data_IF_378560034784
#
_entry.id   IF_378560034784
#
_cell.length_a   1.000
_cell.length_b   1.000
_cell.length_c   1.000
_cell.angle_alpha   90.00
_cell.angle_beta   90.00
_cell.angle_gamma   90.00
#
_symmetry.space_group_name_H-M   'P 1'
#
loop_
_entity.id
_entity.type
_entity.pdbx_description
1 polymer ?
#
# COMPACT_ATOMS: atom_id res chain seq x y z
N UNK A 1 4.89 0.52 -13.80
CA UNK A 1 4.37 0.23 -13.21
C UNK A 1 4.00 1.86 -11.95
N UNK A 2 3.01 2.33 -11.83
CA UNK A 2 2.39 3.26 -11.04
C UNK A 2 2.34 2.92 -9.32
N UNK A 3 2.87 3.45 -8.64
CA UNK A 3 2.65 3.13 -6.77
C UNK A 3 1.75 4.23 -6.39
N UNK A 4 0.72 3.91 -5.46
CA UNK A 4 0.36 5.03 -4.97
C UNK A 4 0.88 4.63 -3.33
N UNK A 5 1.46 5.84 -2.78
CA UNK A 5 1.74 5.72 -1.39
C UNK A 5 0.52 6.48 -0.83
N UNK A 6 0.13 5.77 0.32
CA UNK A 6 -1.00 6.64 1.47
C UNK A 6 -0.67 6.58 2.59
N UNK A 7 -0.37 7.77 3.28
CA UNK A 7 0.55 7.66 4.74
C UNK A 7 -0.15 9.08 5.12
N UNK A 8 -0.24 9.14 6.10
CA UNK A 8 -0.75 10.70 6.86
C UNK A 8 0.54 11.45 6.91
N UNK A 9 1.46 10.47 7.79
CA UNK A 9 2.96 11.12 7.45
C UNK A 9 3.62 11.75 6.20
N UNK A 10 4.03 12.86 6.13
CA UNK A 10 4.42 13.43 4.49
C UNK A 10 6.01 12.82 5.40
N UNK A 11 6.70 12.81 6.31
CA UNK A 11 7.88 12.11 5.87
C UNK A 11 8.08 10.69 5.94
N UNK A 12 7.03 9.74 6.31
CA UNK A 12 6.86 8.29 5.96
C UNK A 12 6.59 8.11 4.66
N UNK A 13 6.04 8.71 3.92
CA UNK A 13 5.96 8.81 2.34
C UNK A 13 6.89 8.90 1.90
N UNK A 14 7.83 9.76 2.09
CA UNK A 14 8.88 10.37 1.80
C UNK A 14 9.91 8.74 1.31
N UNK A 15 10.01 8.66 2.83
CA UNK A 15 10.77 7.30 3.21
C UNK A 15 10.48 6.22 2.47
N UNK A 16 9.29 5.51 2.47
CA UNK A 16 8.79 5.05 1.46
C UNK A 16 9.02 4.83 -0.43
N UNK A 17 8.79 5.99 -0.56
CA UNK A 17 8.97 6.66 -2.15
C UNK A 17 10.40 6.48 -2.25
N UNK A 18 11.32 6.95 -1.48
CA UNK A 18 12.81 7.08 -1.58
C UNK A 18 12.95 5.40 -1.37
N UNK A 19 12.81 4.31 -0.88
CA UNK A 19 13.33 3.31 -0.65
C UNK A 19 12.46 2.62 -2.27
N UNK A 20 11.50 2.87 -2.79
CA UNK A 20 10.85 2.52 -4.03
C UNK A 20 11.88 3.03 -5.40
N UNK A 21 12.25 4.53 -4.94
CA UNK A 21 13.26 4.65 -5.80
C UNK A 21 14.42 3.97 -6.42
N UNK A 22 14.91 3.71 -5.05
CA UNK A 22 15.90 3.14 -4.70
C UNK A 22 16.14 1.48 -5.36
N UNK A 23 14.86 0.86 -5.36
CA UNK A 23 14.69 -0.69 -5.70
C UNK A 23 14.26 -0.63 -7.22
N UNK A 24 13.92 0.60 -7.97
CA UNK A 24 13.94 0.67 -9.12
C UNK A 24 12.82 1.55 -9.37
N UNK A 25 11.63 1.49 -8.78
CA UNK A 25 10.03 1.92 -9.05
C UNK A 25 10.53 3.56 -8.80
N UNK A 26 10.04 4.64 -9.90
CA UNK A 26 9.94 5.59 -10.21
C UNK A 26 8.82 6.25 -10.15
N UNK A 27 7.97 5.47 -10.60
CA UNK A 27 6.71 6.31 -11.20
C UNK A 27 5.77 5.86 -9.52
N UNK A 28 5.45 7.08 -9.41
CA UNK A 28 5.06 7.09 -7.44
C UNK A 28 3.75 8.65 -7.42
N UNK A 29 2.54 8.04 -7.10
CA UNK A 29 2.37 9.36 -6.80
C UNK A 29 1.64 9.60 -5.01
N UNK A 30 1.49 10.22 -4.60
CA UNK A 30 0.88 10.17 -2.73
C UNK A 30 -0.59 10.76 -2.74
N UNK A 31 -0.91 9.76 -1.66
CA UNK A 31 -1.80 10.74 -0.67
C UNK A 31 -1.68 11.05 0.75
N UNK A 32 -2.54 11.61 1.33
CA UNK A 32 -2.57 11.70 2.63
C UNK A 32 -3.04 11.04 3.47
N UNK A 33 -4.48 10.31 3.08
CA UNK A 33 -5.21 9.71 3.63
C UNK A 33 -5.97 9.07 3.15
N UNK A 34 -6.32 8.32 3.54
CA UNK A 34 -7.52 7.27 2.47
C UNK A 34 -8.55 7.61 1.18
N UNK A 35 -9.41 8.94 1.92
CA UNK A 35 -10.10 9.85 1.25
C UNK A 35 -9.19 10.35 -0.09
N UNK A 36 -8.09 10.89 0.23
CA UNK A 36 -7.80 11.58 -0.74
C UNK A 36 -6.78 10.42 -2.06
N UNK A 37 -6.60 9.05 -1.20
CA UNK A 37 -6.15 7.62 -1.68
C UNK A 37 -6.89 7.22 -3.27
N UNK A 38 -8.71 7.61 -2.28
CA UNK A 38 -9.32 7.31 -3.22
C UNK A 38 -10.07 8.18 -4.57
N UNK A 39 -9.72 9.63 -4.08
CA UNK A 39 -9.79 10.16 -5.17
C UNK A 39 -8.73 10.21 -6.31
N UNK A 40 -7.98 10.07 -6.09
CA UNK A 40 -6.28 9.67 -7.01
C UNK A 40 -6.57 8.48 -7.55
N UNK A 41 -7.29 7.66 -7.37
CA UNK A 41 -6.49 5.96 -7.48
C UNK A 41 -7.92 5.60 -8.78
N UNK A 42 -7.20 5.48 -9.71
CA UNK A 42 -7.98 4.43 -11.11
C UNK A 42 -6.71 4.19 -11.42
N UNK A 43 -7.01 2.90 -12.55
CA UNK A 43 -6.51 1.99 -13.30
C UNK A 43 -5.16 1.94 -13.41
N UNK A 44 -4.82 3.13 -13.73
CA UNK A 44 -3.51 3.61 -13.87
C UNK A 44 -2.25 3.27 -12.53
N UNK A 45 -2.85 2.95 -12.09
CA UNK A 45 -2.19 2.41 -10.34
C UNK A 45 -2.34 1.35 -10.41
N UNK A 46 -1.14 0.70 -10.10
CA UNK A 46 -0.60 -1.06 -10.80
C UNK A 46 -0.47 -1.63 -8.86
N UNK A 47 -0.45 -0.49 -7.91
CA UNK A 47 0.60 -1.16 -6.66
C UNK A 47 0.00 -0.26 -5.80
N UNK A 48 -0.86 -0.21 -4.13
CA UNK A 48 -0.91 0.54 -3.58
C UNK A 48 -0.01 0.18 -2.14
N UNK A 49 0.46 1.19 -1.50
CA UNK A 49 1.15 0.68 -0.49
C UNK A 49 0.70 1.94 0.55
N UNK A 50 0.03 1.39 1.76
CA UNK A 50 -0.81 2.48 2.88
C UNK A 50 -0.23 2.04 4.07
N UNK A 51 -0.64 3.06 4.98
CA UNK A 51 -0.21 2.94 6.42
C UNK A 51 -1.41 2.60 6.65
N UNK A 52 -1.55 1.79 7.38
CA UNK A 52 -2.75 0.93 8.67
C UNK A 52 -3.71 2.07 9.63
N UNK A 53 -2.63 2.86 10.21
CA UNK A 53 -3.46 3.62 11.16
C UNK A 53 -3.56 5.00 10.24
N UNK A 54 -4.87 5.80 9.72
CA UNK A 54 -4.69 6.87 9.19
C UNK A 54 -5.96 7.39 10.07
N UNK A 55 -5.95 8.61 9.27
CA UNK A 55 -7.19 9.97 10.39
C UNK A 55 -7.96 9.60 8.89
N UNK A 56 -9.50 9.66 9.21
CA UNK A 56 -10.99 9.71 8.47
C UNK A 56 -10.94 7.84 7.85
N UNK A 57 -9.90 7.71 7.41
CA UNK A 57 -10.49 6.31 6.53
C UNK A 57 -8.90 5.18 7.19
N UNK A 58 -9.15 4.16 7.78
CA UNK A 58 -7.81 3.04 8.06
C UNK A 58 -7.07 2.81 6.74
N UNK A 59 -6.32 2.16 6.93
CA UNK A 59 -5.58 1.33 5.76
C UNK A 59 -6.87 0.15 5.24
N UNK A 60 -7.39 -0.67 6.32
CA UNK A 60 -8.34 -1.80 6.00
C UNK A 60 -9.19 -1.12 5.86
N UNK A 61 -9.96 0.09 6.09
CA UNK A 61 -11.30 0.51 5.39
C UNK A 61 -10.73 1.33 3.84
N UNK A 62 -9.48 1.92 3.61
CA UNK A 62 -9.25 2.02 2.69
C UNK A 62 -9.46 0.63 1.14
N UNK A 63 -8.59 -0.44 1.69
CA UNK A 63 -8.48 -1.53 1.04
C UNK A 63 -10.04 -2.15 0.57
N UNK A 64 -11.11 -2.12 1.55
CA UNK A 64 -12.29 -2.35 1.59
C UNK A 64 -12.82 -1.55 0.45
N UNK A 65 -12.64 -0.16 0.21
CA UNK A 65 -13.02 0.67 -0.24
C UNK A 65 -12.77 0.49 -2.09
N UNK A 66 -11.19 -0.02 -2.16
CA UNK A 66 -10.86 0.14 -3.29
C UNK A 66 -11.16 -1.30 -3.46
N UNK A 67 -11.49 -2.40 -2.97
CA UNK A 67 -12.43 -4.15 -4.02
C UNK A 67 -13.11 -3.89 -4.25
N UNK A 68 -14.11 -2.69 -4.22
CA UNK A 68 -15.44 -2.34 -3.78
C UNK A 68 -15.29 -1.42 -5.48
N UNK A 69 -14.34 -0.85 -6.13
CA UNK A 69 -13.79 0.04 -6.90
C UNK A 69 -13.93 -0.73 -8.26
N UNK A 70 -14.55 -0.28 -9.16
CA UNK A 70 -14.36 -1.16 -10.64
C UNK A 70 -12.59 -1.80 -10.86
N UNK A 71 -11.77 -0.71 -10.88
CA UNK A 71 -10.92 -1.10 -11.01
C UNK A 71 -10.07 -1.41 -10.06
N UNK A 72 -10.14 -1.09 -8.96
CA UNK A 72 -9.47 -1.93 -7.66
C UNK A 72 -9.69 -3.27 -6.87
N UNK A 73 -10.63 -4.34 -7.84
CA UNK A 73 -10.80 -5.87 -7.25
C UNK A 73 -9.69 -6.29 -7.46
N UNK A 74 -8.33 -6.45 -7.94
CA UNK A 74 -7.39 -6.89 -8.00
C UNK A 74 -6.23 -6.06 -8.02
N UNK A 75 -5.95 -4.66 -7.62
CA UNK A 75 -4.33 -4.22 -7.42
C UNK A 75 -4.34 -4.85 -5.92
N UNK A 76 -3.04 -5.35 -6.11
CA UNK A 76 -2.25 -5.38 -4.74
C UNK A 76 -2.13 -4.24 -3.78
N UNK A 77 -2.64 -4.73 -2.39
CA UNK A 77 -1.74 -3.77 -1.54
C UNK A 77 -1.34 -4.27 -0.12
N UNK A 78 -0.28 -4.03 -0.11
CA UNK A 78 0.77 -3.72 0.54
C UNK A 78 0.35 -2.72 2.01
N UNK A 79 0.16 -3.44 3.05
CA UNK A 79 0.22 -2.53 4.26
C UNK A 79 1.43 -2.47 4.97
N UNK A 80 1.70 -1.38 5.08
CA UNK A 80 3.23 -0.74 6.27
C UNK A 80 2.46 -0.78 7.59
N UNK A 81 2.73 -1.74 8.60
CA UNK A 81 2.20 -1.22 9.97
C UNK A 81 3.40 -0.87 11.23
N UNK A 82 3.25 -0.12 12.01
CA UNK A 82 3.78 -0.59 13.34
C UNK A 82 3.29 -1.73 14.74
N UNK A 83 2.12 -2.14 14.00
CA UNK A 83 1.06 -2.87 14.57
C UNK A 83 1.62 -4.54 14.37
N UNK A 84 1.70 -5.42 14.87
CA UNK A 84 2.28 -7.15 14.48
C UNK A 84 0.95 -7.73 15.41
N UNK A 85 0.23 -7.07 15.78
CA UNK A 85 -1.25 -8.08 16.48
C UNK A 85 -1.63 -8.85 15.75
N UNK A 86 -2.18 -10.36 16.04
CA UNK A 86 -2.47 -11.14 15.10
C UNK A 86 -3.85 -10.79 14.37
N UNK A 87 -4.65 -10.42 15.65
CA UNK A 87 -6.14 -9.91 14.84
C UNK A 87 -6.16 -9.22 14.09
N UNK A 88 -4.94 -8.27 14.35
CA UNK A 88 -5.50 -7.00 13.38
C UNK A 88 -4.62 -6.83 11.97
N UNK A 89 -3.78 -7.93 12.27
CA UNK A 89 -3.47 -8.42 10.53
C UNK A 89 -4.50 -9.18 10.06
N UNK A 90 -4.99 -10.41 10.82
CA UNK A 90 -5.87 -11.23 10.13
C UNK A 90 -7.13 -10.32 9.80
N UNK A 91 -7.73 -9.23 10.33
CA UNK A 91 -9.06 -8.38 10.06
C UNK A 91 -8.78 -7.33 8.69
N UNK A 92 -7.31 -6.93 8.52
CA UNK A 92 -6.80 -6.39 7.50
C UNK A 92 -6.41 -7.59 6.21
N UNK A 93 -6.29 -8.63 6.31
CA UNK A 93 -5.97 -9.86 4.98
C UNK A 93 -7.55 -10.05 4.86
N UNK A 94 -9.19 -10.26 5.92
CA UNK A 94 -9.85 -10.31 5.24
C UNK A 94 -10.90 -9.00 4.70
N UNK A 95 -9.99 -8.19 4.98
CA UNK A 95 -10.83 -6.83 4.32
C UNK A 95 -9.86 -6.73 3.14
N UNK A 96 -8.48 -7.75 2.29
CA UNK A 96 -8.44 -7.72 0.93
C UNK A 96 -6.69 -7.13 0.82
N UNK A 97 -6.06 -6.85 2.40
CA UNK A 97 -4.77 -6.37 1.60
C UNK A 97 -4.23 -8.09 1.14
N UNK A 98 -3.44 -7.63 0.52
CA UNK A 98 -2.14 -8.55 -0.02
C UNK A 98 -1.42 -9.58 1.15
N UNK A 99 -0.47 -8.64 1.50
CA UNK A 99 0.44 -8.95 2.54
C UNK A 99 0.78 -7.76 3.74
N UNK A 100 1.52 -7.29 4.29
CA UNK A 100 1.99 -6.30 5.11
C UNK A 100 3.43 -6.25 5.49
N UNK A 101 4.15 -5.07 6.02
CA UNK A 101 5.09 -4.99 6.58
C UNK A 101 5.09 -4.68 7.93
N UNK A 102 6.11 -4.71 8.96
CA UNK A 102 5.90 -4.11 10.14
C UNK A 102 7.03 -3.31 9.92
N UNK A 103 7.08 -1.85 10.80
CA UNK A 103 7.86 -0.55 10.96
C UNK A 103 9.05 -1.37 11.79
N UNK A 104 10.01 -0.76 11.89
CA UNK A 104 10.74 -0.60 10.68
C UNK A 104 11.34 -1.64 9.89
N UNK A 105 11.43 -1.33 8.58
CA UNK A 105 11.03 -1.91 7.19
C UNK A 105 12.85 -1.36 6.72
N UNK A 106 13.73 -2.15 5.73
CA UNK A 106 14.74 -2.37 4.78
C UNK A 106 13.92 -2.13 3.46
N UNK A 107 15.23 -1.20 2.35
CA UNK A 107 14.57 -1.34 1.45
C UNK A 107 14.61 -2.75 0.67
N UNK A 108 15.32 -3.37 1.32
CA UNK A 108 15.27 -5.05 0.43
C UNK A 108 14.28 -6.01 1.28
N UNK A 109 13.55 -5.71 2.25
CA UNK A 109 12.28 -6.13 2.87
C UNK A 109 11.28 -5.39 1.54
N UNK A 110 11.10 -4.43 1.26
CA UNK A 110 9.71 -3.65 0.87
C UNK A 110 10.05 -4.47 -0.49
N UNK A 111 11.53 -4.40 -1.14
CA UNK A 111 11.63 -4.75 -2.34
C UNK A 111 10.86 -6.77 -2.48
N UNK A 112 11.22 -7.07 -1.30
CA UNK A 112 10.82 -8.77 -0.99
C UNK A 112 9.21 -8.59 -1.38
N UNK A 113 8.72 -8.14 -0.74
CA UNK A 113 7.47 -8.03 -0.25
C UNK A 113 6.90 -7.79 -1.38
N UNK A 114 6.93 -6.23 -2.36
CA UNK A 114 6.26 -5.88 -3.65
C UNK A 114 6.85 -7.20 -4.56
N UNK A 115 7.48 -8.04 -4.74
CA UNK A 115 8.09 -8.31 -5.73
C UNK A 115 6.89 -10.07 -5.90
N UNK A 116 7.32 -10.62 -4.09
CA UNK A 116 6.32 -11.36 -4.50
C UNK A 116 4.57 -11.62 -4.75
N UNK A 117 4.20 -9.80 -4.44
CA UNK A 117 2.69 -9.78 -4.69
C UNK A 117 2.69 -9.63 -6.28
N UNK A 118 3.84 -9.43 -6.67
CA UNK A 118 3.43 -8.65 -8.76
C UNK A 118 3.03 -9.66 -9.45
N UNK A 119 2.26 -9.72 -10.47
CA UNK A 119 1.55 -11.20 -11.07
C UNK A 119 2.58 -11.96 -12.05
N UNK A 120 2.90 -12.85 -11.98
CA UNK A 120 3.56 -14.06 -12.65
C UNK A 120 4.10 -12.76 -14.25
N UNK A 121 2.75 -13.00 -14.86
CA UNK A 121 2.58 -12.30 -16.13
C UNK A 121 3.43 -10.57 -15.97
N UNK A 122 3.60 -10.40 -15.19
CA UNK A 122 4.18 -8.73 -15.14
C UNK A 122 5.43 -9.45 -15.31
N UNK A 123 6.13 -9.96 -14.37
CA UNK A 123 7.66 -10.53 -14.75
C UNK A 123 8.67 -10.83 -16.17
#
# INVERSE_FOLDING_TARGET
>A
MKFLVVDDSATMRRIVINSLHRIGYTNTIEAEDGADALAKFDRSVSFVITDWNMPNLSGTELTKALRSHADGADVPVLMITSRSVRDDILTAMEAGVNNYIVKPFTPQILKDKIEALLPAAAA
#
